data_IF_601834679379
#
_entry.id   IF_601834679379
#
_cell.length_a   1.000
_cell.length_b   1.000
_cell.length_c   1.000
_cell.angle_alpha   90.00
_cell.angle_beta   90.00
_cell.angle_gamma   90.00
#
_symmetry.space_group_name_H-M   'P 1'
#
loop_
_entity.id
_entity.type
_entity.pdbx_description
1 polymer ?
#
# COMPACT_ATOMS: atom_id res chain seq x y z
N UNK A 1 9.64 3.76 -10.66
CA UNK A 1 10.24 3.60 -8.92
C UNK A 1 9.19 4.02 -8.29
N UNK A 2 8.69 3.43 -7.09
CA UNK A 2 7.81 3.26 -6.13
C UNK A 2 8.83 4.35 -5.38
N UNK A 3 7.38 5.35 -4.20
CA UNK A 3 8.22 6.45 -4.24
C UNK A 3 7.10 6.30 -2.55
N UNK A 4 7.56 7.10 -1.29
CA UNK A 4 6.59 7.79 -0.50
C UNK A 4 5.57 8.66 -1.15
N UNK A 5 4.13 8.35 -0.79
CA UNK A 5 2.95 8.85 -1.19
C UNK A 5 2.37 8.15 -2.75
N UNK A 6 3.17 7.19 -3.10
CA UNK A 6 2.30 6.24 -4.73
C UNK A 6 1.47 5.54 -3.97
N UNK A 7 0.66 5.35 -4.88
CA UNK A 7 -0.34 4.39 -4.54
C UNK A 7 -0.06 3.24 -5.39
N UNK A 8 -0.28 1.69 -4.27
CA UNK A 8 0.00 0.98 -5.32
C UNK A 8 -0.98 0.01 -5.19
N UNK A 9 -1.45 -1.18 -5.59
CA UNK A 9 -2.45 -2.16 -5.67
C UNK A 9 -1.35 -3.44 -5.23
N UNK A 10 -2.10 -4.00 -4.01
CA UNK A 10 -1.96 -5.80 -3.62
C UNK A 10 -2.10 -6.56 -4.39
N UNK A 11 -1.51 -7.43 -5.17
CA UNK A 11 -1.56 -8.91 -5.79
C UNK A 11 -2.72 -9.39 -5.49
N UNK A 12 -4.46 -9.64 -6.35
CA UNK A 12 -5.23 -10.04 -5.41
C UNK A 12 -5.21 -11.69 -5.13
N UNK A 13 -4.27 -12.21 -5.70
CA UNK A 13 -4.15 -13.91 -4.91
C UNK A 13 -3.69 -14.19 -3.28
N UNK A 14 -2.98 -12.49 -2.71
CA UNK A 14 -2.84 -12.61 -1.36
C UNK A 14 -4.13 -12.31 -0.53
N UNK A 15 -4.29 -13.28 0.44
CA UNK A 15 -5.05 -13.33 1.36
C UNK A 15 -5.33 -12.00 2.21
N UNK A 16 -4.46 -11.41 2.82
CA UNK A 16 -4.57 -10.07 3.24
C UNK A 16 -4.58 -9.33 2.59
N UNK A 17 -5.72 -8.33 2.59
CA UNK A 17 -5.89 -6.75 1.54
C UNK A 17 -5.77 -7.14 -0.02
N UNK A 18 -5.89 -8.80 -0.13
CA UNK A 18 -6.14 -8.65 -1.60
C UNK A 18 -6.47 -7.75 -2.53
N UNK A 19 -6.19 -7.13 -4.00
CA UNK A 19 -6.53 -6.32 -4.86
C UNK A 19 -6.85 -4.98 -3.84
N UNK A 20 -6.42 -4.05 -2.50
CA UNK A 20 -6.84 -3.12 -1.69
C UNK A 20 -5.70 -2.59 -2.44
N UNK A 21 -5.73 -1.21 -2.39
CA UNK A 21 -5.17 -0.11 -2.66
C UNK A 21 -4.22 0.46 -1.32
N UNK A 22 -3.05 0.53 -1.26
CA UNK A 22 -1.72 0.92 -0.35
C UNK A 22 -1.23 2.12 -0.55
N UNK A 23 -1.46 3.08 0.28
CA UNK A 23 -0.73 4.09 0.32
C UNK A 23 0.65 4.07 0.93
N UNK A 24 1.69 4.40 -0.08
CA UNK A 24 3.32 4.22 0.56
C UNK A 24 3.76 5.13 1.93
N UNK A 25 4.07 4.44 3.11
CA UNK A 25 4.54 5.84 4.07
C UNK A 25 6.42 4.99 4.34
N UNK A 26 6.89 4.08 3.54
CA UNK A 26 8.42 3.84 3.28
C UNK A 26 8.91 3.15 2.20
N UNK A 27 10.03 3.42 1.44
CA UNK A 27 10.30 2.47 0.62
C UNK A 27 11.45 1.66 1.33
N UNK A 28 11.66 0.66 0.81
CA UNK A 28 12.88 -0.40 1.47
C UNK A 28 13.16 -0.86 0.13
N UNK A 29 14.77 -1.78 0.53
CA UNK A 29 15.41 -2.31 -0.56
C UNK A 29 14.79 -3.40 -1.08
N UNK A 30 13.78 -3.96 -0.11
CA UNK A 30 12.96 -5.51 -0.18
C UNK A 30 12.00 -5.20 -0.70
N UNK A 31 11.16 -4.16 -0.39
CA UNK A 31 10.06 -3.95 -0.92
C UNK A 31 8.94 -2.17 -0.28
N UNK A 32 8.15 -2.64 0.40
CA UNK A 32 7.43 -1.24 1.02
C UNK A 32 6.91 -1.39 1.81
N UNK A 33 6.67 -0.61 3.12
CA UNK A 33 5.66 -0.15 3.99
C UNK A 33 4.55 0.67 3.55
N UNK A 34 3.37 0.58 4.36
CA UNK A 34 1.78 1.63 3.73
C UNK A 34 0.77 1.02 4.30
N UNK A 35 -0.40 1.53 4.25
CA UNK A 35 -1.60 1.48 5.11
C UNK A 35 -2.49 1.21 3.85
N UNK A 36 -3.79 0.09 4.40
CA UNK A 36 -5.00 0.29 3.82
C UNK A 36 -5.77 1.17 4.59
N UNK A 37 -6.85 1.42 3.70
CA UNK A 37 -7.88 2.28 4.47
C UNK A 37 -9.18 0.78 4.39
N UNK A 38 -9.61 0.30 5.59
CA UNK A 38 -10.29 -0.67 5.47
C UNK A 38 -12.10 -0.36 5.64
N UNK A 39 -12.77 -0.82 4.93
CA UNK A 39 -13.83 -0.20 4.99
C UNK A 39 -14.69 -1.00 6.31
N UNK A 40 -15.37 -0.23 7.36
CA UNK A 40 -16.15 -0.55 8.76
C UNK A 40 -14.87 -0.86 9.33
N UNK A 41 -13.97 -0.55 9.48
CA UNK A 41 -12.79 -0.12 10.28
C UNK A 41 -12.05 1.09 10.64
N UNK A 42 -11.99 1.34 11.90
CA UNK A 42 -11.78 2.58 12.46
C UNK A 42 -10.11 2.52 12.29
N UNK A 43 -9.87 3.48 11.55
CA UNK A 43 -8.27 4.00 11.76
C UNK A 43 -7.62 3.44 10.66
N UNK A 44 -6.48 3.20 10.74
CA UNK A 44 -5.56 2.68 9.30
C UNK A 44 -4.76 1.35 9.90
N UNK A 45 -4.86 0.77 9.25
CA UNK A 45 -4.10 -0.75 9.11
C UNK A 45 -3.00 -0.83 7.77
N UNK A 46 -1.94 -1.08 8.81
CA UNK A 46 -0.59 -1.50 8.41
C UNK A 46 0.10 -2.63 7.39
N UNK A 47 1.08 -2.61 6.13
CA UNK A 47 0.91 -3.64 5.95
C UNK A 47 2.47 -3.34 5.79
N UNK A 48 3.39 -4.65 4.97
CA UNK A 48 4.32 -4.86 4.51
C UNK A 48 4.37 -5.72 3.24
N UNK A 49 4.77 -4.93 2.33
CA UNK A 49 4.93 -6.26 1.17
C UNK A 49 6.25 -6.05 0.58
N UNK A 50 6.67 -7.09 -0.15
CA UNK A 50 7.48 -7.18 -1.16
C UNK A 50 7.28 -6.61 -2.55
N UNK A 51 8.56 -6.55 -2.84
CA UNK A 51 8.16 -6.07 -4.47
C UNK A 51 7.76 -6.60 -5.74
N UNK A 52 7.12 -7.85 -5.33
CA UNK A 52 6.04 -8.61 -5.99
C UNK A 52 4.88 -9.28 -5.87
N UNK A 53 4.73 -8.14 -4.48
CA UNK A 53 3.77 -8.21 -4.06
C UNK A 53 2.63 -7.58 -4.29
N UNK A 54 3.07 -6.28 -5.30
CA UNK A 54 2.31 -4.88 -5.32
C UNK A 54 2.32 -4.75 -6.94
N UNK A 55 2.06 -4.08 -7.72
CA UNK A 55 1.83 -3.39 -8.57
C UNK A 55 1.57 -1.39 -8.46
N UNK A 56 2.56 -0.82 -8.47
CA UNK A 56 2.45 0.45 -8.98
C UNK A 56 0.91 1.21 -9.81
N UNK A 57 0.31 1.65 -9.25
CA UNK A 57 -0.69 2.09 -9.90
C UNK A 57 -0.61 3.62 -11.04
N UNK A 58 0.15 4.37 -10.62
CA UNK A 58 0.87 5.46 -11.68
C UNK A 58 0.20 6.86 -10.54
N UNK A 59 -0.82 6.04 -9.78
CA UNK A 59 -1.10 7.28 -8.70
C UNK A 59 -0.43 7.77 -7.54
N UNK A 60 -0.73 8.87 -6.69
CA UNK A 60 -0.12 9.83 -5.87
C UNK A 60 -0.92 10.00 -4.76
N UNK A 61 -1.01 9.60 -3.78
CA UNK A 61 -2.06 10.51 -2.70
C UNK A 61 -1.66 11.71 -2.06
N UNK A 62 -2.40 12.84 -2.79
CA UNK A 62 -2.04 14.19 -1.98
C UNK A 62 -2.14 14.61 -0.63
N UNK A 63 -3.22 13.48 -0.30
CA UNK A 63 -3.66 13.80 1.27
C UNK A 63 -3.67 12.50 1.99
N UNK A 64 -2.41 12.41 2.96
CA UNK A 64 -1.68 11.42 3.73
C UNK A 64 -2.32 11.42 5.32
N UNK A 65 -2.88 10.03 5.76
CA UNK A 65 -3.15 9.90 6.64
C UNK A 65 -1.80 10.03 8.01
N UNK A 66 -1.60 10.48 9.14
CA UNK A 66 -1.18 10.69 10.13
C UNK A 66 -0.48 9.64 10.30
#
# INVERSE_FOLDING_TARGET
MTQVNDIVQVNPDRETFGACMVVVTEVKSWGIQGYVQSAGVDGQQYIRLKSGDFEPTGGKAVWVAP
#
